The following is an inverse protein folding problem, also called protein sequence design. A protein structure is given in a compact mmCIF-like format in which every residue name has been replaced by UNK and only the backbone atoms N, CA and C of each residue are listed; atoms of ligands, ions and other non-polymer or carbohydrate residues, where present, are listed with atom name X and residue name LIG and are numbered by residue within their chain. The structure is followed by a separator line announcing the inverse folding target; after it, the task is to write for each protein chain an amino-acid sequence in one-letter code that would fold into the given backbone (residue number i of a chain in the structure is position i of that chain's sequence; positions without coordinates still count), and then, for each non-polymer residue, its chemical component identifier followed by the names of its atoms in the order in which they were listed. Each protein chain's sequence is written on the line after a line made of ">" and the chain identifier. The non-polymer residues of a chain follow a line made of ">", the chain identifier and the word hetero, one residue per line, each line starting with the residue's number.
data_IF_969031647264
#
_entry.id   IF_969031647264
#
_cell.length_a   1.000
_cell.length_b   1.000
_cell.length_c   1.000
_cell.angle_alpha   90.00
_cell.angle_beta   90.00
_cell.angle_gamma   90.00
#
_symmetry.space_group_name_H-M   'P 1'
#
loop_
_entity.id
_entity.type
_entity.pdbx_description
1 polymer ?
#
# COMPACT_ATOMS: atom_id res chain seq x y z
N UNK A 1 4.76 17.47 -9.13
CA UNK A 1 4.58 16.66 -7.68
C UNK A 1 5.14 16.92 -6.64
N UNK A 2 4.59 17.20 -6.00
CA UNK A 2 4.63 17.97 -4.00
C UNK A 2 5.70 16.81 -3.78
N UNK A 3 6.93 17.17 -3.77
CA UNK A 3 7.62 15.61 -3.05
C UNK A 3 7.50 14.42 -1.99
N UNK A 4 6.60 15.70 -0.90
CA UNK A 4 5.57 14.30 -0.02
C UNK A 4 4.27 14.35 -0.53
N UNK A 5 3.94 13.36 -0.56
CA UNK A 5 2.43 12.86 -0.53
C UNK A 5 1.87 12.32 0.55
N UNK A 6 0.77 12.86 1.61
CA UNK A 6 0.73 12.04 2.53
C UNK A 6 -0.64 10.34 2.15
N UNK A 7 -0.26 9.62 3.07
CA UNK A 7 -1.24 8.33 3.04
C UNK A 7 -2.24 8.79 3.11
N UNK A 8 -3.25 8.08 2.48
CA UNK A 8 -4.68 8.11 2.96
C UNK A 8 -5.02 7.26 3.92
N UNK A 9 -4.46 6.17 4.67
CA UNK A 9 -4.84 5.60 5.94
C UNK A 9 -4.32 6.45 6.86
N UNK A 10 -3.80 7.57 6.81
CA UNK A 10 -3.73 7.96 8.07
C UNK A 10 -4.59 8.39 8.51
N UNK A 11 -4.60 8.33 10.23
CA UNK A 11 -5.57 8.43 11.03
C UNK A 11 -5.58 10.32 12.46
N UNK A 12 -4.22 10.35 12.30
CA UNK A 12 -3.89 11.78 13.27
C UNK A 12 -3.40 12.69 12.87
N UNK A 13 -2.95 13.89 13.31
CA UNK A 13 -2.81 15.18 12.87
C UNK A 13 -0.86 15.14 12.36
N UNK A 14 -0.36 13.77 12.82
CA UNK A 14 1.09 14.12 12.35
C UNK A 14 1.07 12.81 11.00
N UNK A 15 0.52 13.09 9.88
CA UNK A 15 0.51 11.78 8.68
C UNK A 15 1.87 11.44 8.81
N UNK A 16 1.90 10.03 7.84
CA UNK A 16 3.18 9.57 7.34
C UNK A 16 2.97 9.99 5.59
N UNK A 17 3.97 9.90 5.13
CA UNK A 17 4.16 10.47 3.83
C UNK A 17 4.92 9.31 2.78
N UNK A 18 4.68 9.57 1.42
CA UNK A 18 5.34 8.72 0.80
C UNK A 18 6.52 10.18 -0.37
N UNK A 19 8.04 9.70 -0.37
CA UNK A 19 8.69 10.83 -0.96
C UNK A 19 8.59 10.45 -2.23
N UNK A 20 7.85 11.24 -3.23
CA UNK A 20 7.51 10.94 -4.74
C UNK A 20 8.72 11.11 -5.45
N UNK A 21 9.96 11.37 -5.05
CA UNK A 21 10.88 11.60 -5.54
C UNK A 21 11.86 10.30 -5.54
N UNK A 22 11.81 9.91 -4.47
CA UNK A 22 12.35 8.11 -4.47
C UNK A 22 12.89 6.99 -5.54
N UNK A 23 13.49 6.26 -5.99
CA UNK A 23 13.82 5.74 -7.09
C UNK A 23 12.58 4.82 -7.40
N UNK A 24 12.61 4.67 -8.60
CA UNK A 24 11.21 3.75 -8.91
C UNK A 24 10.60 2.81 -8.49
N UNK A 25 12.31 1.62 -8.35
CA UNK A 25 11.96 0.84 -7.91
C UNK A 25 12.30 0.52 -6.58
N UNK A 26 12.52 1.41 -5.61
CA UNK A 26 12.03 1.69 -4.66
C UNK A 26 10.89 1.93 -3.91
N UNK A 27 9.85 2.65 -4.81
CA UNK A 27 8.57 2.59 -4.69
C UNK A 27 7.34 1.23 -4.98
N UNK A 28 8.28 0.89 -5.62
CA UNK A 28 7.67 -0.55 -6.10
C UNK A 28 7.73 -1.38 -5.39
N UNK A 29 9.33 -2.03 -4.73
CA UNK A 29 9.31 -2.73 -3.81
C UNK A 29 8.63 -2.24 -2.51
N UNK A 30 8.51 -1.06 -2.38
CA UNK A 30 7.78 -0.73 -1.09
C UNK A 30 6.64 -0.63 -1.12
N UNK A 31 5.72 -0.77 -2.29
CA UNK A 31 4.22 -0.91 -2.55
C UNK A 31 3.82 -2.94 -2.41
N UNK A 32 5.05 -3.36 -3.85
CA UNK A 32 4.91 -4.78 -3.52
C UNK A 32 4.66 -5.12 -1.80
N UNK A 33 5.84 -5.16 -0.77
CA UNK A 33 5.99 -5.21 0.24
C UNK A 33 4.69 -5.29 1.26
N UNK A 34 4.05 -4.62 1.25
CA UNK A 34 2.63 -3.84 1.57
C UNK A 34 1.86 -4.46 1.28
N UNK A 35 1.68 -5.14 0.11
CA UNK A 35 0.25 -5.70 -0.60
C UNK A 35 0.29 -7.06 -0.12
N UNK A 36 1.57 -7.81 -0.93
CA UNK A 36 2.17 -9.17 -0.36
C UNK A 36 2.03 -9.52 1.27
N UNK A 37 2.32 -8.41 2.05
CA UNK A 37 2.19 -8.91 3.60
C UNK A 37 0.51 -9.03 4.30
N UNK A 38 -0.27 -7.48 3.51
CA UNK A 38 -1.42 -8.18 3.39
C UNK A 38 -2.31 -9.52 2.34
N UNK A 39 -1.85 -9.67 1.40
CA UNK A 39 -2.36 -10.95 0.73
C UNK A 39 -2.25 -12.28 1.97
N UNK A 40 -0.72 -12.53 1.81
CA UNK A 40 -0.27 -13.45 2.69
C UNK A 40 -1.27 -13.64 3.99
N UNK A 41 -1.39 -12.13 4.95
CA UNK A 41 -2.32 -12.60 5.79
C UNK A 41 -3.44 -12.60 5.71
N UNK A 42 -4.29 -12.62 4.62
CA UNK A 42 -5.92 -12.81 4.37
C UNK A 42 -5.71 -14.40 3.69
N UNK A 43 -5.05 -14.90 3.04
CA UNK A 43 -4.61 -16.25 2.95
C UNK A 43 -4.45 -16.74 3.85
N UNK A 44 -3.81 -16.67 4.91
CA UNK A 44 -3.36 -17.42 5.68
C UNK A 44 -4.65 -17.70 7.22
N UNK A 45 -5.46 -16.54 6.70
CA UNK A 45 -6.83 -16.55 7.26
C UNK A 45 -8.01 -17.19 6.73
N UNK A 46 -7.62 -17.45 5.25
CA UNK A 46 -8.55 -17.72 4.53
C UNK A 46 -8.48 -19.48 4.63
N UNK A 47 -7.39 -19.97 4.96
CA UNK A 47 -6.95 -21.81 4.56
C UNK A 47 -7.61 -22.15 5.94
N UNK A 48 -7.93 -21.52 7.22
CA UNK A 48 -7.79 -21.99 8.13
C UNK A 48 -9.36 -22.22 8.34
N UNK A 49 -9.90 -23.67 8.41
CA UNK A 49 -11.28 -24.35 8.22
C UNK A 49 -12.21 -24.74 9.56
N UNK A 50 -11.36 -24.10 10.92
CA UNK A 50 -12.21 -24.77 11.92
C UNK A 50 -11.92 -23.53 12.73
N UNK A 51 -11.59 -22.17 12.42
CA UNK A 51 -11.26 -21.02 12.78
C UNK A 51 -12.70 -20.36 13.14
N UNK A 52 -13.26 -20.27 14.87
CA UNK A 52 -14.09 -19.38 14.81
C UNK A 52 -13.68 -18.35 15.10
N UNK A 53 -13.75 -17.04 14.92
CA UNK A 53 -13.10 -15.80 14.77
C UNK A 53 -14.08 -15.16 15.42
N UNK A 54 -15.02 -14.71 16.49
CA UNK A 54 -15.37 -13.11 16.74
C UNK A 54 -15.35 -12.10 15.89
N UNK A 55 -16.47 -11.93 15.63
CA UNK A 55 -17.06 -10.56 14.44
C UNK A 55 -16.10 -9.27 14.75
N UNK A 56 -15.97 -8.96 15.76
CA UNK A 56 -15.51 -7.79 16.40
C UNK A 56 -13.89 -8.34 15.84
N UNK A 57 -13.18 -9.27 16.33
CA UNK A 57 -12.18 -9.52 15.84
C UNK A 57 -11.49 -9.82 14.34
N UNK A 58 -12.89 -10.22 13.63
CA UNK A 58 -12.79 -10.32 11.91
C UNK A 58 -12.49 -8.86 11.69
N UNK A 59 -13.56 -8.08 12.25
CA UNK A 59 -13.49 -6.72 11.93
C UNK A 59 -12.53 -5.37 12.16
N UNK A 60 -11.51 -5.75 13.28
CA UNK A 60 -9.84 -5.37 13.76
C UNK A 60 -9.15 -5.73 12.27
N UNK A 61 -9.13 -7.02 12.02
CA UNK A 61 -8.09 -8.22 11.21
C UNK A 61 -8.33 -7.36 9.76
N UNK A 62 -9.72 -6.68 9.28
CA UNK A 62 -9.79 -6.21 8.12
C UNK A 62 -9.28 -4.90 8.05
N UNK A 63 -9.72 -4.24 8.97
CA UNK A 63 -8.94 -2.69 8.96
C UNK A 63 -7.80 -2.60 9.14
N UNK A 64 -7.26 -3.68 10.23
CA UNK A 64 -5.67 -4.07 10.09
C UNK A 64 -5.46 -4.08 8.41
N UNK A 65 -5.64 -5.07 8.04
CA UNK A 65 -5.23 -5.08 6.37
C UNK A 65 -5.58 -3.76 5.18
N UNK A 66 -6.66 -3.05 5.59
CA UNK A 66 -7.07 -1.88 5.01
C UNK A 66 -5.68 -0.45 5.12
N UNK A 67 -4.94 -0.50 5.58
CA UNK A 67 -3.81 0.22 5.99
C UNK A 67 -2.44 0.02 4.77
N UNK A 68 -2.31 -1.12 4.46
CA UNK A 68 -0.93 -1.62 3.92
C UNK A 68 -1.56 -1.69 2.58
N UNK A 69 -3.03 -1.61 2.38
CA UNK A 69 -3.48 -2.04 1.23
C UNK A 69 -3.48 -0.57 0.75
N UNK A 70 -3.74 0.43 1.05
CA UNK A 70 -4.14 1.92 1.11
C UNK A 70 -3.26 2.50 0.80
N UNK A 71 -2.00 2.07 1.34
CA UNK A 71 -0.39 2.82 1.47
C UNK A 71 0.17 1.77 0.40
N UNK A 72 0.03 0.57 0.29
CA UNK A 72 0.46 -0.05 -0.90
C UNK A 72 -0.24 0.81 -2.57
N UNK A 73 -1.75 1.10 -2.50
CA UNK A 73 -1.96 1.88 -3.22
C UNK A 73 -1.50 3.44 -3.73
N UNK A 74 -1.41 4.07 -2.56
CA UNK A 74 -0.96 5.43 -2.97
C UNK A 74 0.31 5.40 -3.58
N UNK A 75 1.72 4.48 -3.15
CA UNK A 75 2.26 4.43 -3.38
C UNK A 75 2.79 4.04 -5.06
N UNK A 76 1.65 2.76 -5.41
CA UNK A 76 1.57 2.69 -7.14
C UNK A 76 1.12 3.80 -8.05
N UNK A 77 0.04 4.77 -6.93
CA UNK A 77 -0.72 5.82 -7.68
C UNK A 77 0.63 6.80 -7.98
N UNK A 78 1.62 6.89 -7.14
CA UNK A 78 2.60 7.73 -7.24
C UNK A 78 3.53 7.47 -8.33
N UNK A 79 3.90 5.98 -8.57
CA UNK A 79 4.07 5.53 -9.11
C UNK A 79 4.02 5.77 -11.22
N UNK A 80 2.50 5.63 -10.99
CA UNK A 80 1.71 5.59 -12.35
C UNK A 80 2.17 7.02 -12.27
N UNK A 81 1.60 8.20 -12.25
CA UNK A 81 1.64 10.02 -12.11
C UNK A 81 3.17 9.78 -12.41
N UNK A 82 4.21 9.01 -11.92
CA UNK A 82 5.37 9.17 -12.73
C UNK A 82 5.88 8.80 -14.36
N UNK A 83 4.77 7.50 -14.32
CA UNK A 83 5.26 6.85 -15.89
C UNK A 83 4.64 7.58 -16.37
N UNK A 84 3.35 8.24 -16.39
CA UNK A 84 2.58 9.30 -17.28
C UNK A 84 3.15 10.11 -17.90
N UNK A 85 4.28 11.08 -16.75
CA UNK A 85 4.85 12.43 -16.84
C UNK A 85 6.06 12.03 -17.73
N UNK A 86 6.99 10.62 -17.77
CA UNK A 86 7.85 10.29 -18.42
C UNK A 86 7.62 10.58 -19.86
N UNK A 87 8.73 11.45 -20.23
CA UNK A 87 8.84 11.44 -21.94
C UNK A 87 8.61 10.51 -22.60
N UNK A 88 7.46 10.58 -23.31
CA UNK A 88 7.40 9.27 -24.46
C UNK A 88 8.61 9.64 -25.62
N UNK A 89 10.08 8.53 -25.05
CA UNK A 89 10.89 8.16 -26.23
C UNK A 89 11.97 8.23 -25.49
N UNK A 90 12.53 7.54 -24.32
CA UNK A 90 13.40 7.32 -23.46
C UNK A 90 13.69 5.89 -23.65
N UNK A 91 13.88 4.81 -24.46
CA UNK A 91 14.37 3.80 -24.48
C UNK A 91 15.07 4.15 -25.83
N UNK A 92 16.74 4.17 -25.11
CA UNK A 92 17.85 3.93 -25.89
C UNK A 92 17.94 2.40 -26.20
#
# INVERSE_FOLDING_TARGET
>A
MNRYMSLTSNADDQPLYVDTTAPLHILLDSAAYRIRAATQFLENLAMRDELTIDPATLQDLAQLCCIPLRDGCDVMDVIARRLDAAPVGTTL
#
